data_IF_287087850383
#
_entry.id   IF_287087850383
#
_cell.length_a   1.000
_cell.length_b   1.000
_cell.length_c   1.000
_cell.angle_alpha   90.00
_cell.angle_beta   90.00
_cell.angle_gamma   90.00
#
_symmetry.space_group_name_H-M   'P 1'
#
loop_
_entity.id
_entity.type
_entity.pdbx_description
1 polymer ?
#
# COMPACT_ATOMS: atom_id res chain seq x y z
N UNK A 1 -25.87 64.91 17.39
CA UNK A 1 -24.72 64.97 16.69
C UNK A 1 -24.71 63.38 15.83
N UNK A 2 -25.05 62.89 15.10
CA UNK A 2 -24.75 62.37 13.87
C UNK A 2 -22.96 61.93 13.71
N UNK A 3 -22.98 61.01 13.12
CA UNK A 3 -23.16 60.19 11.86
C UNK A 3 -22.83 58.82 11.79
N UNK A 4 -23.96 58.18 10.73
CA UNK A 4 -24.18 57.01 10.35
C UNK A 4 -23.07 56.92 9.36
N UNK A 5 -22.50 55.42 9.73
CA UNK A 5 -21.39 54.88 8.38
C UNK A 5 -21.75 53.66 8.48
N UNK A 6 -22.82 53.13 6.93
CA UNK A 6 -23.17 52.45 6.19
C UNK A 6 -21.42 51.55 5.63
N UNK A 7 -21.28 50.32 6.24
CA UNK A 7 -20.63 49.96 5.49
C UNK A 7 -20.52 48.60 5.12
N UNK A 8 -20.41 48.21 3.46
CA UNK A 8 -21.19 47.55 2.95
C UNK A 8 -21.08 45.55 3.27
N UNK A 9 -21.51 44.84 3.12
CA UNK A 9 -21.78 43.34 3.08
C UNK A 9 -20.86 43.25 1.79
N UNK A 10 -19.73 42.60 1.81
CA UNK A 10 -18.82 42.26 1.02
C UNK A 10 -18.84 40.48 1.04
N UNK A 11 -20.12 40.34 0.33
CA UNK A 11 -20.19 38.54 -0.47
C UNK A 11 -18.89 38.31 -0.52
N UNK A 12 -18.21 37.49 -0.23
CA UNK A 12 -17.25 36.51 -0.06
C UNK A 12 -17.51 35.15 -0.63
N UNK A 13 -17.73 35.20 -1.75
CA UNK A 13 -17.76 33.84 -2.73
C UNK A 13 -17.33 32.71 -1.69
N UNK A 14 -17.93 31.42 -1.24
CA UNK A 14 -17.83 30.57 -0.66
C UNK A 14 -16.89 29.77 -1.51
N UNK A 15 -15.14 29.99 -1.54
CA UNK A 15 -14.06 29.04 -2.02
C UNK A 15 -14.44 27.61 -1.51
N UNK A 16 -15.08 26.98 -2.49
CA UNK A 16 -14.58 25.38 -3.18
C UNK A 16 -13.46 24.69 -2.19
N UNK A 17 -13.72 24.17 -1.38
CA UNK A 17 -13.12 23.38 -0.67
C UNK A 17 -12.38 22.19 -1.67
N UNK A 18 -11.62 22.67 -2.77
CA UNK A 18 -10.57 21.30 -2.76
C UNK A 18 -10.57 20.42 -1.85
N UNK A 19 -11.17 19.38 -1.77
CA UNK A 19 -10.40 18.47 -1.02
C UNK A 19 -9.50 17.63 -2.27
N UNK A 20 -8.13 17.97 -1.75
CA UNK A 20 -6.84 17.28 -2.49
C UNK A 20 -7.09 16.03 -2.08
N UNK A 21 -7.64 15.26 -2.90
CA UNK A 21 -7.69 13.88 -2.72
C UNK A 21 -5.94 13.64 -3.45
N UNK A 22 -4.71 14.02 -2.34
CA UNK A 22 -3.55 13.37 -2.32
C UNK A 22 -3.43 11.50 -2.53
N UNK A 23 -3.88 11.57 -3.57
CA UNK A 23 -3.74 10.19 -4.09
C UNK A 23 -1.98 10.38 -4.46
N UNK A 24 -1.40 9.82 -2.84
CA UNK A 24 0.25 9.53 -3.20
C UNK A 24 0.76 8.11 -3.44
N UNK A 25 0.92 8.18 -4.87
CA UNK A 25 0.79 7.54 -6.25
C UNK A 25 2.74 7.06 -5.00
N UNK A 26 2.88 6.36 -4.59
CA UNK A 26 4.09 5.72 -3.61
C UNK A 26 4.74 4.99 -4.28
N UNK A 27 4.98 5.67 -6.07
CA UNK A 27 6.08 4.60 -7.13
C UNK A 27 7.75 4.63 -6.46
N UNK A 28 7.93 3.49 -6.13
CA UNK A 28 9.44 3.18 -5.73
C UNK A 28 10.13 3.33 -7.28
N UNK A 29 11.13 4.78 -6.77
CA UNK A 29 12.31 5.02 -8.07
C UNK A 29 13.01 3.72 -7.97
N UNK A 30 12.89 2.31 -8.14
CA UNK A 30 14.15 1.36 -8.47
C UNK A 30 15.23 2.09 -9.22
N UNK A 31 16.63 2.38 -9.02
CA UNK A 31 17.48 2.39 -9.71
C UNK A 31 17.38 1.65 -10.51
N UNK A 32 18.63 2.11 -11.71
CA UNK A 32 18.56 1.19 -13.04
C UNK A 32 19.30 -0.60 -12.23
N UNK A 33 19.31 -1.41 -11.74
CA UNK A 33 19.73 -2.72 -12.07
C UNK A 33 18.39 -3.43 -12.24
N UNK A 34 18.27 -4.22 -13.34
CA UNK A 34 17.50 -5.21 -13.64
C UNK A 34 17.67 -6.52 -12.46
N UNK A 35 17.11 -5.93 -11.17
CA UNK A 35 16.27 -7.01 -10.44
C UNK A 35 15.12 -7.54 -10.76
N UNK A 36 15.19 -8.42 -12.01
CA UNK A 36 14.11 -9.15 -12.34
C UNK A 36 12.93 -9.33 -10.95
N UNK A 37 12.15 -8.80 -11.19
CA UNK A 37 11.01 -8.16 -9.74
C UNK A 37 11.03 -9.60 -9.28
N UNK A 38 10.63 -10.54 -8.59
CA UNK A 38 11.01 -11.73 -7.78
C UNK A 38 9.79 -12.42 -7.87
N UNK A 39 8.65 -12.55 -9.06
CA UNK A 39 7.52 -12.59 -8.87
C UNK A 39 7.13 -13.51 -7.76
N UNK A 40 6.40 -12.43 -7.32
CA UNK A 40 5.34 -13.50 -5.71
C UNK A 40 5.00 -14.76 -6.12
N UNK A 41 5.32 -15.61 -5.09
CA UNK A 41 4.37 -17.10 -5.85
C UNK A 41 3.23 -16.84 -5.05
N UNK A 42 2.31 -16.72 -5.56
CA UNK A 42 0.58 -16.78 -5.33
C UNK A 42 0.35 -17.86 -4.31
N UNK A 43 -0.47 -17.79 -3.24
CA UNK A 43 -0.57 -19.19 -2.55
C UNK A 43 -1.73 -19.16 -1.83
N UNK A 44 -2.83 -20.46 -2.01
CA UNK A 44 -3.64 -20.28 -1.25
C UNK A 44 -3.79 -20.29 0.28
N UNK A 45 -4.26 -19.25 0.48
CA UNK A 45 -4.30 -18.76 2.28
C UNK A 45 -5.09 -19.65 3.17
N UNK A 46 -4.81 -19.75 4.01
CA UNK A 46 -5.92 -20.35 5.38
C UNK A 46 -6.03 -19.34 6.23
N UNK A 47 -6.92 -19.46 6.95
CA UNK A 47 -7.99 -18.50 7.61
C UNK A 47 -6.80 -18.85 9.53
N UNK A 48 -5.76 -19.97 9.21
CA UNK A 48 -5.05 -20.33 10.23
C UNK A 48 -4.15 -19.65 10.22
N UNK A 49 -3.20 -19.05 8.75
CA UNK A 49 -2.11 -18.14 8.67
C UNK A 49 -2.33 -16.56 9.04
N UNK A 50 -3.78 -16.42 8.32
CA UNK A 50 -4.37 -15.11 8.58
C UNK A 50 -4.19 -14.57 10.12
N UNK A 51 -4.74 -15.20 11.07
CA UNK A 51 -4.79 -15.20 12.16
C UNK A 51 -2.95 -15.59 12.86
N UNK A 52 -2.67 -16.24 12.27
CA UNK A 52 -0.92 -16.34 12.97
C UNK A 52 -0.26 -15.25 12.59
N UNK A 53 -0.65 -14.69 11.23
CA UNK A 53 0.25 -13.26 11.00
C UNK A 53 -0.41 -12.05 11.97
N UNK A 54 -1.44 -11.82 11.94
CA UNK A 54 -1.77 -11.09 13.12
C UNK A 54 -1.39 -10.92 13.96
N UNK A 55 -1.43 -12.20 14.89
CA UNK A 55 -0.26 -12.51 16.07
C UNK A 55 0.78 -12.34 15.89
N UNK A 56 1.36 -12.43 14.72
CA UNK A 56 3.09 -12.45 14.57
C UNK A 56 3.58 -10.92 14.13
N UNK A 57 2.51 -10.31 13.52
CA UNK A 57 2.81 -8.70 13.41
C UNK A 57 2.87 -7.69 14.46
N UNK A 58 2.85 -7.64 15.42
CA UNK A 58 3.01 -6.84 16.75
C UNK A 58 4.26 -7.23 17.86
N UNK A 59 4.68 -8.48 17.51
CA UNK A 59 5.85 -8.92 18.13
C UNK A 59 6.89 -8.77 16.97
N UNK A 60 6.41 -8.76 15.52
CA UNK A 60 7.65 -8.55 14.43
C UNK A 60 8.10 -7.02 14.48
N UNK A 61 7.13 -6.25 14.31
CA UNK A 61 6.98 -4.98 14.17
C UNK A 61 7.99 -4.49 15.72
N UNK A 62 8.41 -4.57 16.70
CA UNK A 62 8.86 -4.77 17.84
C UNK A 62 10.26 -4.94 17.84
N UNK A 63 10.87 -6.09 16.72
CA UNK A 63 12.29 -6.20 16.47
C UNK A 63 12.57 -5.05 15.28
N UNK A 64 12.07 -4.36 14.84
CA UNK A 64 12.68 -3.51 13.73
C UNK A 64 12.23 -2.21 14.54
N UNK A 65 11.64 -1.61 15.31
CA UNK A 65 12.26 -0.54 15.85
C UNK A 65 13.47 -1.04 16.99
N UNK A 66 14.01 -1.60 16.87
CA UNK A 66 15.57 -2.08 17.60
C UNK A 66 16.53 -2.09 16.50
N UNK A 67 16.13 -1.90 15.52
CA UNK A 67 17.47 -2.73 14.52
C UNK A 67 17.52 -1.73 13.49
N UNK A 68 18.76 -1.35 12.88
CA UNK A 68 19.77 -1.01 11.88
C UNK A 68 19.23 -1.26 10.42
N UNK A 69 18.31 -0.56 9.77
CA UNK A 69 17.74 -1.21 8.76
C UNK A 69 18.78 -1.44 7.78
N UNK A 70 19.99 -1.42 7.69
CA UNK A 70 21.21 -1.27 7.11
C UNK A 70 21.87 -2.31 6.98
N UNK A 71 21.88 -3.31 7.89
CA UNK A 71 23.06 -4.31 8.07
C UNK A 71 21.80 -5.53 9.06
N UNK A 72 21.84 -6.51 7.89
CA UNK A 72 20.67 -8.17 8.41
C UNK A 72 22.17 -8.82 10.01
N UNK A 73 20.96 -8.08 10.91
CA UNK A 73 21.55 -9.13 12.29
C UNK A 73 21.16 -10.43 12.41
N UNK A 74 21.74 -11.20 12.44
CA UNK A 74 21.62 -12.29 12.82
C UNK A 74 20.80 -12.80 14.05
N UNK A 75 20.77 -12.18 15.12
CA UNK A 75 20.35 -12.45 15.75
C UNK A 75 18.35 -11.47 15.81
N UNK A 76 18.21 -10.74 15.12
CA UNK A 76 17.13 -10.37 14.57
C UNK A 76 16.53 -11.24 14.21
N UNK A 77 17.38 -12.26 12.82
CA UNK A 77 16.50 -13.25 11.82
C UNK A 77 16.46 -14.46 13.19
N UNK A 78 17.06 -14.64 14.09
CA UNK A 78 16.93 -15.44 14.62
C UNK A 78 15.43 -15.72 16.03
N UNK A 79 15.56 -14.25 16.09
CA UNK A 79 14.16 -13.83 16.85
C UNK A 79 12.98 -14.33 16.10
N UNK A 80 12.88 -13.36 14.51
CA UNK A 80 12.08 -13.51 13.81
C UNK A 80 11.54 -14.73 13.27
N UNK A 81 12.84 -15.43 13.34
CA UNK A 81 12.25 -17.03 12.93
C UNK A 81 11.52 -18.05 13.88
N UNK A 82 11.89 -17.40 15.39
CA UNK A 82 11.13 -17.97 16.59
C UNK A 82 9.76 -17.64 16.93
N UNK A 83 9.65 -16.04 16.08
CA UNK A 83 8.34 -15.68 16.71
C UNK A 83 7.30 -16.42 15.21
N UNK A 84 8.08 -16.05 14.06
CA UNK A 84 7.39 -16.74 12.87
C UNK A 84 6.66 -18.39 13.52
N UNK A 85 7.64 -19.27 14.24
CA UNK A 85 7.00 -20.67 14.52
C UNK A 85 5.69 -20.53 15.45
N UNK A 86 6.52 -19.67 16.72
CA UNK A 86 5.43 -19.79 17.84
C UNK A 86 4.15 -19.24 17.17
N UNK A 87 4.21 -18.53 15.87
CA UNK A 87 2.82 -18.09 15.62
C UNK A 87 2.16 -19.33 14.31
N UNK A 88 2.94 -20.59 14.46
CA UNK A 88 2.54 -21.34 13.51
C UNK A 88 2.82 -21.52 12.69
N UNK A 89 4.00 -20.79 11.84
CA UNK A 89 4.46 -20.45 10.80
C UNK A 89 5.78 -22.13 10.68
N UNK A 90 6.04 -22.71 9.70
CA UNK A 90 7.03 -23.68 9.79
C UNK A 90 8.14 -22.86 9.46
N UNK A 91 8.46 -21.89 9.09
CA UNK A 91 9.69 -20.70 9.15
C UNK A 91 9.65 -19.35 8.99
N UNK A 92 10.22 -18.37 9.25
CA UNK A 92 10.33 -17.00 8.55
C UNK A 92 10.39 -17.15 7.15
N UNK A 93 10.52 -17.49 6.24
CA UNK A 93 10.29 -17.44 4.68
C UNK A 93 8.94 -18.06 4.11
N UNK A 94 7.92 -18.87 4.86
CA UNK A 94 6.57 -19.14 5.30
C UNK A 94 6.12 -17.83 5.52
N UNK A 95 6.22 -17.51 6.55
CA UNK A 95 5.66 -16.11 7.33
C UNK A 95 5.97 -15.11 6.00
N UNK A 96 6.79 -14.72 5.16
CA UNK A 96 6.99 -13.95 4.74
C UNK A 96 6.11 -13.88 3.07
N UNK A 97 5.93 -15.39 3.12
CA UNK A 97 5.39 -15.82 1.96
C UNK A 97 4.01 -15.85 2.00
N UNK A 98 3.52 -15.71 3.19
CA UNK A 98 2.05 -15.40 3.55
C UNK A 98 1.94 -13.78 3.63
N UNK A 99 3.01 -13.12 4.49
CA UNK A 99 3.11 -11.25 4.08
C UNK A 99 2.75 -10.92 2.72
N UNK A 100 3.43 -11.62 2.24
CA UNK A 100 3.43 -11.13 0.66
C UNK A 100 1.98 -11.51 -0.37
N UNK A 101 1.12 -12.10 0.07
CA UNK A 101 0.17 -13.04 -0.36
C UNK A 101 -1.37 -11.99 0.47
N UNK A 102 -1.38 -11.40 1.34
CA UNK A 102 -2.10 -10.77 2.60
C UNK A 102 -1.55 -9.65 1.57
N UNK A 103 -0.75 -8.71 1.45
CA UNK A 103 -0.36 -7.58 1.27
C UNK A 103 -0.85 -7.09 -0.40
N UNK A 104 -0.63 -8.27 -0.88
CA UNK A 104 -0.87 -8.31 -2.36
C UNK A 104 -2.36 -8.14 -2.67
N UNK A 105 -3.25 -8.50 -1.85
CA UNK A 105 -4.44 -8.50 -1.56
C UNK A 105 -4.73 -7.52 -0.82
N UNK A 106 -4.52 -6.80 0.13
CA UNK A 106 -4.72 -5.64 0.70
C UNK A 106 -4.87 -4.37 -0.15
N UNK A 107 -3.47 -4.15 -0.96
CA UNK A 107 -3.01 -3.08 -1.92
C UNK A 107 -4.58 -3.34 -2.91
N UNK A 108 -5.04 -4.39 -3.26
CA UNK A 108 -6.36 -4.09 -4.38
C UNK A 108 -7.82 -3.67 -3.07
N UNK A 109 -8.27 -3.54 -1.80
CA UNK A 109 -8.93 -3.07 -1.44
C UNK A 109 -9.03 -1.86 -0.94
N UNK A 110 -10.08 -1.09 -1.40
CA UNK A 110 -10.57 0.05 -1.37
C UNK A 110 -10.89 0.21 -0.15
N UNK A 111 -10.18 1.43 1.04
CA UNK A 111 -10.18 1.69 2.41
C UNK A 111 -11.83 1.84 2.64
N UNK A 112 -12.47 2.74 1.76
CA UNK A 112 -13.90 3.32 2.24
C UNK A 112 -14.87 2.04 1.93
N UNK A 113 -14.75 1.71 0.85
CA UNK A 113 -15.69 0.44 0.28
C UNK A 113 -15.25 -0.91 0.46
N UNK A 114 -14.51 -1.31 0.84
CA UNK A 114 -13.93 -2.38 1.47
C UNK A 114 -14.15 -3.28 0.30
N UNK A 115 -14.27 -3.07 -0.60
CA UNK A 115 -13.86 -3.62 -2.44
C UNK A 115 -13.03 -3.88 -2.75
N UNK A 116 -12.85 -4.81 -3.05
CA UNK A 116 -11.53 -5.46 -3.77
C UNK A 116 -11.59 -5.06 -5.45
N UNK A 117 -10.66 -4.82 -6.04
CA UNK A 117 -10.15 -4.02 -7.78
C UNK A 117 -9.09 -4.73 -7.93
N UNK A 118 -9.30 -5.60 -9.18
CA UNK A 118 -7.79 -6.33 -9.52
C UNK A 118 -6.74 -5.21 -9.85
N UNK A 119 -5.65 -5.28 -9.54
CA UNK A 119 -4.62 -4.81 -9.76
C UNK A 119 -4.30 -3.87 -11.35
N UNK A 120 -5.24 -5.01 -12.30
CA UNK A 120 -4.79 -4.56 -13.65
C UNK A 120 -5.81 -3.10 -14.19
N UNK A 121 -6.87 -3.34 -13.14
CA UNK A 121 -7.79 -2.34 -13.34
C UNK A 121 -7.83 -0.80 -12.48
N UNK A 122 -7.45 -1.22 -11.22
CA UNK A 122 -6.63 -0.20 -10.09
C UNK A 122 -5.92 0.68 -11.54
N UNK A 123 -4.52 0.37 -11.98
CA UNK A 123 -3.36 0.73 -12.57
C UNK A 123 -4.54 1.40 -13.87
N UNK A 124 -5.00 0.84 -14.71
CA UNK A 124 -5.57 1.53 -15.31
C UNK A 124 -6.50 2.56 -15.66
N UNK A 125 -7.46 2.80 -13.92
CA UNK A 125 -8.11 3.88 -13.48
C UNK A 125 -6.93 4.86 -13.04
N UNK A 126 -6.03 4.66 -12.53
CA UNK A 126 -4.63 5.55 -11.97
C UNK A 126 -4.27 6.26 -13.56
N UNK A 127 -3.91 5.49 -14.90
CA UNK A 127 -3.69 5.99 -16.04
C UNK A 127 -4.73 6.91 -16.56
N UNK A 128 -6.04 6.47 -16.10
CA UNK A 128 -7.13 7.35 -16.98
C UNK A 128 -7.27 8.31 -15.91
N UNK A 129 -7.40 9.00 -14.69
CA UNK A 129 -6.82 10.11 -13.74
C UNK A 129 -6.14 10.87 -13.81
N UNK A 130 -4.76 10.29 -14.13
CA UNK A 130 -3.53 11.12 -14.79
C UNK A 130 -3.71 11.90 -16.09
N UNK A 131 -4.23 10.52 -16.86
CA UNK A 131 -4.11 11.49 -18.32
C UNK A 131 -5.33 12.87 -17.89
N UNK A 132 -6.80 12.95 -17.22
CA UNK A 132 -7.98 13.95 -17.08
C UNK A 132 -6.94 15.22 -16.25
N UNK A 133 -6.12 14.91 -15.53
CA UNK A 133 -5.33 15.75 -14.94
C UNK A 133 -4.86 16.61 -15.39
N UNK A 134 -5.25 17.99 -15.22
CA UNK A 134 -4.46 19.13 -16.11
C UNK A 134 -3.38 19.67 -14.91
N UNK A 135 -3.56 19.39 -13.40
CA UNK A 135 -2.49 20.03 -12.55
C UNK A 135 -0.79 19.59 -13.05
N UNK A 136 -0.80 17.86 -13.52
CA UNK A 136 0.14 17.62 -13.22
C UNK A 136 1.46 17.96 -14.68
N UNK A 137 2.08 18.57 -14.51
CA UNK A 137 3.20 19.28 -15.53
C UNK A 137 3.50 18.06 -16.73
N UNK A 138 3.66 18.23 -18.06
CA UNK A 138 3.34 17.00 -19.09
C UNK A 138 5.02 16.31 -19.19
N UNK A 139 5.95 16.79 -17.98
CA UNK A 139 7.06 16.30 -17.91
C UNK A 139 6.74 14.59 -17.37
N UNK A 140 6.12 15.50 -16.15
CA UNK A 140 6.05 14.28 -15.71
C UNK A 140 5.00 13.37 -15.71
N UNK A 141 3.99 13.50 -16.21
CA UNK A 141 2.83 13.18 -16.82
C UNK A 141 3.24 11.93 -17.70
N UNK A 142 3.60 12.46 -18.70
CA UNK A 142 4.82 11.11 -19.74
C UNK A 142 5.26 10.00 -18.80
N UNK A 143 6.25 10.42 -17.75
CA UNK A 143 7.28 9.97 -16.98
C UNK A 143 6.18 8.75 -16.12
N UNK A 144 5.08 9.27 -15.80
CA UNK A 144 4.57 8.45 -14.39
C UNK A 144 3.51 7.64 -15.80
N UNK A 145 3.01 7.91 -16.74
CA UNK A 145 2.43 6.75 -17.71
C UNK A 145 3.26 5.90 -18.12
N UNK A 146 4.29 6.54 -18.81
CA UNK A 146 5.47 4.93 -18.69
C UNK A 146 5.38 3.92 -17.80
N UNK A 147 5.79 4.61 -16.64
CA UNK A 147 6.23 4.27 -15.43
C UNK A 147 4.55 3.25 -15.22
N UNK A 148 2.92 3.39 -15.16
CA UNK A 148 2.18 2.84 -15.17
C UNK A 148 1.83 1.98 -16.40
N UNK A 149 2.23 2.14 -17.27
CA UNK A 149 1.98 1.55 -18.25
C UNK A 149 2.94 0.11 -18.37
N UNK A 150 4.07 0.48 -17.66
CA UNK A 150 4.99 -1.02 -17.87
C UNK A 150 4.40 -1.67 -16.49
N UNK A 151 4.26 -1.45 -15.22
CA UNK A 151 3.60 -2.30 -14.03
C UNK A 151 2.11 -2.88 -15.03
N UNK A 152 1.31 -2.37 -15.77
CA UNK A 152 0.03 -2.67 -16.10
C UNK A 152 -0.12 -3.81 -16.91
N UNK A 153 1.70 -3.75 -17.72
CA UNK A 153 1.94 -5.11 -18.59
C UNK A 153 2.47 -6.44 -17.90
N UNK A 154 2.85 -5.74 -16.74
CA UNK A 154 3.07 -7.02 -15.22
C UNK A 154 2.93 -7.23 -14.23
N UNK A 155 1.22 -6.30 -14.45
CA UNK A 155 0.27 -6.53 -13.54
C UNK A 155 -0.20 -8.00 -13.81
N UNK A 156 -0.19 -8.83 -12.69
CA UNK A 156 -1.16 -10.39 -12.38
C UNK A 156 -2.46 -10.27 -11.68
N UNK A 157 -3.20 -11.13 -11.75
CA UNK A 157 -4.68 -10.92 -11.36
C UNK A 157 -4.22 -11.89 -10.43
N UNK A 158 -5.43 -12.40 -8.97
CA UNK A 158 -5.31 -13.19 -8.12
C UNK A 158 -5.91 -14.49 -8.65
N UNK A 159 -4.67 -14.97 -8.24
CA UNK A 159 -4.60 -17.03 -8.79
C UNK A 159 -6.15 -17.45 -7.50
N UNK A 160 -5.49 -17.03 -6.68
CA UNK A 160 -6.67 -17.91 -5.33
C UNK A 160 -7.90 -16.69 -5.22
N UNK A 161 -9.14 -17.00 -6.02
CA UNK A 161 -10.01 -15.81 -5.78
C UNK A 161 -10.29 -15.88 -4.05
N UNK A 162 -10.42 -17.08 -3.76
CA UNK A 162 -11.05 -17.43 -2.24
C UNK A 162 -10.53 -16.60 -0.85
N UNK A 163 -8.55 -16.26 -1.24
CA UNK A 163 -7.67 -15.54 -0.47
C UNK A 163 -8.53 -13.95 -0.45
N UNK A 164 -9.23 -13.48 -1.52
CA UNK A 164 -9.75 -12.18 -0.84
C UNK A 164 -10.83 -12.31 -0.23
N UNK A 165 -11.68 -12.88 -0.42
CA UNK A 165 -12.63 -12.99 0.62
C UNK A 165 -12.16 -13.49 2.13
N UNK A 166 -11.17 -14.15 2.36
CA UNK A 166 -10.57 -14.33 3.41
C UNK A 166 -10.13 -13.23 4.08
N UNK A 167 -9.06 -12.50 3.25
CA UNK A 167 -8.46 -11.19 3.44
C UNK A 167 -9.56 -10.15 4.10
N UNK A 168 -10.50 -10.00 3.21
CA UNK A 168 -11.56 -9.27 3.53
C UNK A 168 -12.26 -9.38 4.88
N UNK A 169 -12.76 -10.92 5.39
CA UNK A 169 -12.96 -10.86 6.73
C UNK A 169 -12.13 -10.63 7.67
N UNK A 170 -11.03 -10.35 7.38
CA UNK A 170 -9.99 -9.57 8.60
C UNK A 170 -9.57 -8.95 8.33
N UNK A 171 -9.86 -8.39 7.53
CA UNK A 171 -9.29 -5.85 7.21
C UNK A 171 -9.10 -5.28 7.67
N UNK A 172 -10.55 -5.55 8.90
CA UNK A 172 -10.21 -4.58 9.88
C UNK A 172 -8.84 -4.51 10.99
N UNK A 173 -9.08 -6.02 11.01
CA UNK A 173 -7.88 -6.52 12.12
C UNK A 173 -6.48 -6.73 11.17
N UNK A 174 -5.96 -6.70 10.26
CA UNK A 174 -4.92 -6.22 9.16
C UNK A 174 -4.23 -5.08 9.79
N UNK A 175 -3.29 -5.31 10.04
CA UNK A 175 -2.08 -3.96 10.08
C UNK A 175 -2.35 -3.34 8.57
N UNK A 176 -1.72 -2.03 8.41
CA UNK A 176 -1.98 -1.27 7.02
C UNK A 176 -1.35 -1.91 6.15
N UNK A 177 -1.15 -2.43 4.95
CA UNK A 177 0.14 -2.24 4.09
C UNK A 177 1.26 -1.74 4.40
N UNK A 178 2.25 -2.72 4.49
CA UNK A 178 3.59 -1.54 4.63
C UNK A 178 4.20 -0.80 3.69
N UNK A 179 3.14 0.44 3.95
CA UNK A 179 3.96 1.57 3.34
C UNK A 179 5.32 1.63 3.43
N UNK A 180 6.68 1.16 2.52
CA UNK A 180 7.58 1.34 2.56
C UNK A 180 7.82 2.98 2.77
N UNK A 181 8.39 3.05 4.20
CA UNK A 181 8.64 4.26 4.89
C UNK A 181 9.42 4.89 4.09
N UNK A 182 8.85 5.59 2.55
CA UNK A 182 10.23 6.93 1.81
C UNK A 182 11.36 7.72 3.22
N UNK A 183 12.43 7.38 2.80
CA UNK A 183 13.22 8.32 3.99
C UNK A 183 12.59 9.65 3.90
N UNK A 184 12.50 10.15 5.15
CA UNK A 184 11.94 11.75 5.20
C UNK A 184 13.34 12.08 4.72
N UNK A 185 12.72 13.18 3.39
CA UNK A 185 14.14 14.08 2.65
C UNK A 185 14.44 15.36 3.64
#
# INVERSE_FOLDING_TARGET
MSLTRKGCAVCRPRGFSHVLVSVLLGLVLFGLGAAAAQKVKQIKLTEKQIQGFIAAHQEMAKLRGGANADKPDPKVNAQAEAIAKKNGFASLAEHYLVTMNISMIMSGIDQQTKKFIEPSEQIKKEIAALKADESVPDTKKKEELAQLSAALKTARPIQFKENIALVQKYFDRLPPPMQEERPAD
#
